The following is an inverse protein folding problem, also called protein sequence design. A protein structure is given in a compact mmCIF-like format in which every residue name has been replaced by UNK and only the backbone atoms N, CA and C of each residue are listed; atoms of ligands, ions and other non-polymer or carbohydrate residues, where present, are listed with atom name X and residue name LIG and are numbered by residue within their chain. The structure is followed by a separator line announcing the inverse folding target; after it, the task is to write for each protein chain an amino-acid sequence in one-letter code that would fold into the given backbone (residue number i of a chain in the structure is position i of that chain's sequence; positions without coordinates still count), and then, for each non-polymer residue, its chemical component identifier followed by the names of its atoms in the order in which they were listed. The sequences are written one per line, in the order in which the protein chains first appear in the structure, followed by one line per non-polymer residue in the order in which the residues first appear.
data_IF_067012855179
#
_entry.id   IF_067012855179
#
_cell.length_a   1.000
_cell.length_b   1.000
_cell.length_c   1.000
_cell.angle_alpha   90.00
_cell.angle_beta   90.00
_cell.angle_gamma   90.00
#
_symmetry.space_group_name_H-M   'P 1'
#
loop_
_entity.id
_entity.type
_entity.pdbx_description
1 polymer ?
#
# COMPACT_ATOMS: atom_id res chain seq x y z
N UNK A 1 15.24 -4.55 -24.52
CA UNK A 1 15.55 -4.80 -22.74
C UNK A 1 16.69 -5.90 -22.87
N UNK A 2 17.99 -5.27 -22.93
CA UNK A 2 19.09 -6.40 -22.59
C UNK A 2 19.03 -6.23 -20.95
N UNK A 3 18.82 -7.64 -20.70
CA UNK A 3 18.51 -7.96 -19.22
C UNK A 3 19.42 -7.15 -18.17
N UNK A 4 19.22 -6.28 -16.91
CA UNK A 4 19.77 -5.54 -16.13
C UNK A 4 19.84 -5.87 -15.02
N UNK A 5 20.13 -7.71 -14.61
CA UNK A 5 19.80 -8.15 -13.23
C UNK A 5 21.27 -9.09 -12.83
N UNK A 6 21.81 -8.07 -11.49
CA UNK A 6 22.86 -8.82 -11.13
C UNK A 6 22.68 -9.67 -9.87
N UNK A 7 23.39 -10.32 -9.45
CA UNK A 7 22.63 -10.93 -8.36
C UNK A 7 24.21 -11.27 -7.78
N UNK A 8 24.81 -10.95 -6.05
CA UNK A 8 25.69 -11.02 -6.06
C UNK A 8 27.13 -10.49 -5.99
N UNK A 9 26.82 -9.28 -7.19
CA UNK A 9 27.63 -8.60 -8.16
C UNK A 9 28.14 -8.97 -9.47
N UNK A 10 26.92 -10.62 -9.89
CA UNK A 10 27.61 -11.55 -10.61
C UNK A 10 25.81 -10.90 -12.07
N UNK A 11 26.51 -10.49 -13.35
CA UNK A 11 25.35 -10.47 -14.38
C UNK A 11 24.71 -11.43 -14.56
N UNK A 12 23.30 -11.46 -13.73
CA UNK A 12 22.59 -12.65 -14.26
C UNK A 12 22.76 -13.30 -15.68
N UNK A 13 22.76 -12.72 -16.62
CA UNK A 13 22.38 -12.60 -18.07
C UNK A 13 23.78 -13.92 -18.41
N UNK A 14 25.07 -12.84 -18.36
CA UNK A 14 26.17 -13.10 -18.76
C UNK A 14 26.77 -14.60 -18.28
N UNK A 15 26.33 -14.64 -16.79
CA UNK A 15 26.82 -15.76 -15.65
C UNK A 15 26.25 -16.98 -15.80
N UNK A 16 25.06 -16.73 -16.37
CA UNK A 16 23.92 -18.63 -16.27
C UNK A 16 22.93 -18.14 -17.55
N UNK A 17 23.19 -17.52 -18.11
CA UNK A 17 22.49 -17.01 -19.21
C UNK A 17 20.84 -16.93 -19.10
N UNK A 18 20.36 -16.46 -17.95
CA UNK A 18 19.00 -15.99 -17.57
C UNK A 18 18.64 -14.69 -17.72
N UNK A 19 17.32 -14.68 -18.11
CA UNK A 19 16.92 -13.13 -18.21
C UNK A 19 15.59 -13.45 -17.51
N UNK A 20 15.15 -12.03 -16.49
CA UNK A 20 14.07 -11.80 -15.93
C UNK A 20 12.81 -11.30 -17.11
N UNK A 21 11.40 -11.96 -16.93
CA UNK A 21 10.73 -11.87 -18.14
C UNK A 21 9.94 -10.88 -17.96
N UNK A 22 9.17 -10.06 -18.93
CA UNK A 22 8.58 -8.78 -18.56
C UNK A 22 7.63 -8.76 -17.22
N UNK A 23 7.27 -7.54 -16.69
CA UNK A 23 6.98 -8.16 -15.77
C UNK A 23 7.52 -8.55 -14.55
N UNK A 24 8.40 -9.07 -14.76
CA UNK A 24 9.40 -10.20 -13.40
C UNK A 24 10.09 -9.14 -12.41
N UNK A 25 9.71 -7.49 -12.34
CA UNK A 25 10.24 -6.89 -11.63
C UNK A 25 9.38 -6.31 -10.91
N UNK A 26 8.13 -6.47 -10.91
CA UNK A 26 6.96 -5.78 -9.85
C UNK A 26 6.84 -5.84 -8.91
N UNK A 27 6.86 -7.39 -8.18
CA UNK A 27 6.50 -7.72 -6.96
C UNK A 27 8.49 -6.55 -6.24
N UNK A 28 9.39 -6.73 -6.70
CA UNK A 28 10.46 -5.63 -5.96
C UNK A 28 9.89 -4.10 -6.10
N UNK A 29 9.10 -3.49 -6.39
CA UNK A 29 8.11 -2.59 -6.27
C UNK A 29 7.12 -2.37 -5.37
N UNK A 30 6.83 -3.48 -4.73
CA UNK A 30 5.24 -3.49 -4.18
C UNK A 30 6.27 -2.67 -2.36
N UNK A 31 5.50 -1.85 -1.82
CA UNK A 31 6.01 -1.92 -0.33
C UNK A 31 5.18 -2.98 0.72
N UNK A 32 6.29 -3.35 1.67
CA UNK A 32 5.66 -4.23 2.73
C UNK A 32 4.57 -4.03 2.85
N UNK A 33 3.65 -5.41 3.00
CA UNK A 33 2.22 -4.81 4.54
C UNK A 33 2.15 -4.32 5.57
N UNK A 34 1.49 -3.84 6.26
CA UNK A 34 2.07 -3.57 7.96
C UNK A 34 1.08 -4.68 8.31
N UNK A 35 2.17 -5.11 9.51
CA UNK A 35 1.67 -5.92 10.59
C UNK A 35 0.66 -5.79 11.16
N UNK A 36 -0.71 -6.36 11.51
CA UNK A 36 -2.13 -6.48 11.84
C UNK A 36 -1.51 -5.80 13.21
N UNK A 37 -1.40 -4.28 13.65
CA UNK A 37 -1.70 -3.44 14.95
C UNK A 37 -2.97 -4.24 16.32
N UNK A 38 -2.56 -3.75 17.13
CA UNK A 38 -3.27 -4.41 18.01
C UNK A 38 -4.41 -3.20 18.78
N UNK A 39 -5.63 -3.58 18.93
CA UNK A 39 -6.91 -2.89 18.28
C UNK A 39 -8.05 -3.49 19.43
N UNK A 40 -9.12 -2.06 20.03
CA UNK A 40 -10.16 -2.25 20.40
C UNK A 40 -11.08 -2.19 19.67
N UNK A 41 -12.18 -2.84 19.17
CA UNK A 41 -13.43 -2.74 18.89
C UNK A 41 -14.85 -2.78 19.98
N UNK A 42 -15.17 -1.55 20.48
CA UNK A 42 -16.36 -1.12 21.15
C UNK A 42 -17.47 -1.14 20.85
N UNK A 43 -18.12 -1.77 21.14
CA UNK A 43 -19.56 -1.88 20.45
C UNK A 43 -20.43 -0.95 20.02
N UNK A 44 -19.98 0.06 20.79
CA UNK A 44 -20.67 1.52 21.44
C UNK A 44 -20.77 2.42 20.53
N UNK A 45 -18.95 2.30 19.75
CA UNK A 45 -18.37 3.61 18.87
C UNK A 45 -18.03 2.85 17.26
N UNK A 46 -18.11 4.12 16.63
CA UNK A 46 -18.10 4.05 15.42
C UNK A 46 -17.05 3.54 15.17
N UNK A 47 -16.39 2.31 14.54
CA UNK A 47 -14.85 2.13 14.17
C UNK A 47 -13.77 1.14 14.94
N UNK A 48 -12.59 1.45 15.05
CA UNK A 48 -11.80 0.91 15.90
C UNK A 48 -10.95 1.81 16.65
N UNK A 49 -10.39 1.20 17.55
CA UNK A 49 -9.54 2.14 18.48
C UNK A 49 -8.16 0.96 18.04
N UNK A 50 -6.81 1.51 17.43
CA UNK A 50 -5.72 0.99 17.01
C UNK A 50 -4.04 1.52 18.02
N UNK A 51 -3.82 0.49 18.26
CA UNK A 51 -2.27 1.34 18.68
C UNK A 51 -1.26 1.06 17.36
N UNK A 52 -1.53 2.59 17.05
CA UNK A 52 -0.48 2.99 15.98
C UNK A 52 0.90 3.75 16.29
N UNK A 53 1.46 3.63 17.39
CA UNK A 53 2.73 4.03 18.36
C UNK A 53 4.07 3.70 17.77
N UNK A 54 3.61 2.35 16.96
CA UNK A 54 5.32 1.78 16.25
C UNK A 54 4.82 0.67 15.43
N UNK A 55 3.96 1.37 14.09
CA UNK A 55 3.49 0.75 12.82
C UNK A 55 4.64 -0.04 12.82
N UNK A 56 4.47 -2.17 12.47
CA UNK A 56 5.73 -2.74 12.50
C UNK A 56 5.14 -3.64 10.72
N UNK A 57 6.05 -3.41 9.74
CA UNK A 57 5.83 -4.09 8.75
C UNK A 57 6.08 -5.96 9.05
N UNK A 58 5.55 -6.67 7.71
CA UNK A 58 5.84 -7.71 7.25
C UNK A 58 6.94 -7.93 6.64
N UNK A 59 7.63 -9.08 6.65
CA UNK A 59 7.99 -9.88 5.69
C UNK A 59 7.55 -9.74 4.11
N UNK A 60 8.20 -9.14 2.90
CA UNK A 60 7.76 -9.38 2.07
C UNK A 60 8.54 -10.68 1.01
N UNK A 61 7.20 -11.25 0.37
CA UNK A 61 7.38 -12.30 -0.86
C UNK A 61 7.30 -11.76 -1.80
N UNK A 62 8.66 -12.19 -2.64
CA UNK A 62 8.60 -11.40 -3.99
C UNK A 62 9.14 -12.69 -4.88
N UNK A 63 7.94 -12.70 -5.75
CA UNK A 63 8.44 -13.76 -7.16
C UNK A 63 8.97 -12.86 -8.32
N UNK A 64 9.94 -13.37 -8.70
CA UNK A 64 10.91 -13.20 -10.07
C UNK A 64 11.00 -14.57 -11.00
N UNK A 65 9.88 -14.38 -12.32
CA UNK A 65 9.61 -14.90 -13.54
C UNK A 65 11.33 -14.74 -14.31
N UNK A 66 11.98 -16.02 -14.68
CA UNK A 66 13.08 -16.02 -15.66
C UNK A 66 12.70 -16.92 -16.91
N UNK A 67 13.58 -16.98 -17.83
CA UNK A 67 14.23 -17.35 -18.73
C UNK A 67 15.31 -17.82 -19.41
N UNK A 68 15.55 -18.58 -19.54
CA UNK A 68 16.97 -19.72 -19.78
C UNK A 68 17.07 -20.06 -21.28
N UNK A 69 17.76 -20.13 -22.08
CA UNK A 69 17.94 -20.86 -23.24
C UNK A 69 17.92 -21.96 -23.37
N UNK A 70 18.45 -22.55 -22.08
CA UNK A 70 18.49 -23.95 -21.74
C UNK A 70 18.17 -24.39 -20.33
N UNK A 71 17.69 -25.76 -20.53
CA UNK A 71 17.95 -26.29 -18.80
C UNK A 71 18.74 -25.93 -17.79
N UNK A 72 19.98 -26.43 -18.58
CA UNK A 72 21.33 -26.45 -17.82
C UNK A 72 21.62 -24.85 -17.21
N UNK A 73 21.30 -24.29 -18.30
CA UNK A 73 21.46 -22.52 -17.55
C UNK A 73 20.48 -22.24 -16.71
N UNK A 74 19.17 -22.67 -16.44
CA UNK A 74 18.13 -22.31 -15.28
C UNK A 74 18.51 -22.96 -14.13
N UNK A 75 19.24 -24.63 -14.25
CA UNK A 75 19.95 -25.21 -13.15
C UNK A 75 21.15 -24.68 -12.51
N UNK A 76 22.03 -24.30 -13.35
CA UNK A 76 23.00 -23.21 -12.66
C UNK A 76 23.00 -22.14 -11.90
N UNK A 77 21.89 -21.21 -12.15
CA UNK A 77 21.41 -20.42 -11.55
C UNK A 77 20.28 -20.24 -10.45
N UNK A 78 19.67 -21.73 -10.03
CA UNK A 78 19.08 -21.97 -9.49
C UNK A 78 20.15 -22.90 -7.96
N UNK A 79 20.92 -23.53 -8.55
CA UNK A 79 22.22 -24.23 -7.62
C UNK A 79 22.88 -22.96 -6.84
N UNK A 80 23.25 -22.31 -7.93
CA UNK A 80 23.77 -20.71 -7.01
C UNK A 80 23.11 -20.17 -6.21
N UNK A 81 21.72 -19.86 -6.15
CA UNK A 81 20.62 -19.01 -5.11
C UNK A 81 19.98 -20.03 -4.06
N UNK A 82 20.49 -21.64 -4.65
CA UNK A 82 20.04 -22.74 -3.12
C UNK A 82 21.27 -22.50 -2.70
N UNK A 83 22.68 -21.63 -2.69
CA UNK A 83 23.49 -21.92 -1.04
C UNK A 83 22.90 -21.22 -0.42
N UNK A 84 23.25 -21.53 0.91
CA UNK A 84 23.34 -20.52 2.22
C UNK A 84 23.32 -19.10 2.32
N UNK A 85 22.26 -18.30 2.48
CA UNK A 85 21.87 -17.13 2.86
C UNK A 85 21.06 -16.37 2.00
N UNK A 86 21.37 -14.94 2.46
CA UNK A 86 21.01 -13.48 1.60
C UNK A 86 21.70 -13.37 0.56
N UNK A 87 21.24 -13.01 -0.80
CA UNK A 87 21.70 -12.76 -1.90
C UNK A 87 21.57 -11.06 -2.02
N UNK A 88 21.98 -10.49 -2.63
CA UNK A 88 21.94 -8.98 -3.00
C UNK A 88 21.94 -8.88 -4.18
N UNK A 89 20.54 -8.60 -4.65
CA UNK A 89 19.66 -8.56 -5.71
C UNK A 89 19.75 -7.19 -6.22
N UNK A 90 20.72 -6.54 -7.47
CA UNK A 90 20.55 -5.34 -7.87
C UNK A 90 20.15 -4.73 -9.35
N UNK A 91 18.93 -4.49 -9.84
CA UNK A 91 18.71 -3.86 -10.76
C UNK A 91 18.68 -1.94 -11.37
N UNK A 92 20.17 -2.60 -12.15
CA UNK A 92 20.44 -1.06 -12.10
C UNK A 92 19.58 -0.07 -12.82
N UNK A 93 18.52 -0.47 -13.61
CA UNK A 93 17.63 0.13 -14.41
C UNK A 93 16.46 0.35 -13.53
N UNK A 94 16.71 0.05 -12.51
CA UNK A 94 15.95 0.11 -11.00
C UNK A 94 16.63 1.46 -10.01
N UNK A 95 17.77 1.16 -9.98
CA UNK A 95 18.80 1.70 -9.57
C UNK A 95 18.69 1.66 -8.10
N UNK A 96 17.87 0.50 -7.65
CA UNK A 96 17.78 0.04 -5.95
C UNK A 96 18.23 -1.23 -5.78
N UNK A 97 18.76 -1.94 -4.57
CA UNK A 97 19.41 -3.14 -3.74
C UNK A 97 18.43 -3.80 -3.38
N UNK A 98 18.20 -5.32 -3.23
CA UNK A 98 17.37 -5.70 -2.28
C UNK A 98 18.27 -7.08 -1.58
N UNK A 99 17.96 -7.42 -0.50
CA UNK A 99 18.71 -8.43 0.14
C UNK A 99 17.60 -9.43 0.75
N UNK A 100 17.38 -10.41 -0.72
CA UNK A 100 16.46 -11.42 -0.95
C UNK A 100 17.51 -13.03 -0.19
N UNK A 101 16.17 -13.55 0.19
CA UNK A 101 16.74 -15.09 0.11
C UNK A 101 15.80 -16.13 -0.55
N UNK A 102 16.56 -16.82 -1.10
CA UNK A 102 15.33 -17.97 -1.96
C UNK A 102 14.52 -18.92 -0.82
N UNK A 103 12.77 -18.56 -1.08
CA UNK A 103 11.85 -19.40 -0.35
C UNK A 103 11.56 -20.50 -0.87
N UNK A 104 10.89 -20.70 -2.15
CA UNK A 104 10.15 -21.28 -3.37
C UNK A 104 10.61 -21.64 -4.43
N UNK A 105 10.91 -22.45 -5.28
CA UNK A 105 10.37 -22.52 -6.99
C UNK A 105 8.65 -23.14 -7.55
N UNK A 106 8.16 -22.07 -7.14
CA UNK A 106 6.70 -22.65 -7.96
C UNK A 106 6.36 -23.01 -9.19
N UNK A 107 7.26 -22.51 -10.55
CA UNK A 107 7.05 -23.02 -11.72
C UNK A 107 8.22 -23.24 -12.35
N UNK A 108 8.21 -24.23 -13.04
CA UNK A 108 9.53 -24.65 -13.97
C UNK A 108 8.48 -25.22 -15.14
N UNK A 109 9.10 -25.00 -16.35
CA UNK A 109 8.86 -25.18 -17.62
C UNK A 109 10.02 -25.15 -18.48
N UNK A 110 10.08 -26.69 -18.83
CA UNK A 110 11.54 -26.57 -20.07
C UNK A 110 10.46 -27.20 -21.26
N UNK A 111 11.32 -26.39 -22.05
CA UNK A 111 11.31 -26.24 -24.32
C UNK A 111 12.45 -26.62 -24.61
N UNK A 112 12.40 -27.65 -25.82
CA UNK A 112 13.41 -28.51 -26.51
C UNK A 112 14.77 -26.96 -26.30
N UNK A 113 13.99 -25.77 -26.53
CA UNK A 113 15.52 -24.70 -26.67
C UNK A 113 15.07 -23.63 -25.67
N UNK A 114 14.63 -23.59 -24.38
CA UNK A 114 14.42 -22.76 -24.00
C UNK A 114 13.85 -23.38 -22.11
N UNK A 115 14.29 -22.68 -21.76
CA UNK A 115 13.44 -23.09 -20.13
C UNK A 115 12.73 -21.95 -19.12
N UNK A 116 11.48 -22.01 -18.84
CA UNK A 116 10.67 -20.74 -17.96
C UNK A 116 10.77 -21.22 -16.76
N UNK A 117 10.86 -20.51 -15.60
CA UNK A 117 10.60 -20.90 -14.44
C UNK A 117 10.55 -19.90 -13.15
N UNK A 118 10.24 -20.08 -12.11
CA UNK A 118 9.66 -18.93 -10.99
C UNK A 118 10.23 -19.31 -10.14
N UNK A 119 10.93 -17.81 -9.60
CA UNK A 119 11.43 -18.37 -8.23
C UNK A 119 10.74 -17.27 -7.31
N UNK A 120 10.45 -17.74 -5.58
CA UNK A 120 9.88 -16.63 -4.99
C UNK A 120 11.21 -16.66 -3.98
N UNK A 121 10.98 -15.39 -3.36
CA UNK A 121 11.88 -15.15 -2.62
C UNK A 121 11.73 -13.97 -1.41
N UNK A 122 12.27 -14.46 -0.23
CA UNK A 122 11.57 -13.52 0.85
C UNK A 122 12.58 -12.01 1.06
N UNK A 123 12.02 -11.27 1.52
CA UNK A 123 13.03 -10.08 1.82
C UNK A 123 12.36 -10.11 3.41
N UNK A 124 13.50 -10.35 4.44
CA UNK A 124 13.20 -11.19 6.08
C UNK A 124 13.28 -9.59 6.22
N UNK A 125 13.81 -8.44 6.18
CA UNK A 125 13.84 -7.40 6.97
C UNK A 125 13.76 -6.52 6.08
N UNK A 126 12.60 -6.16 5.64
CA UNK A 126 12.52 -4.72 4.89
C UNK A 126 12.99 -3.46 5.30
N UNK A 127 13.44 -2.63 4.20
CA UNK A 127 14.45 -1.33 4.75
C UNK A 127 12.80 -0.44 5.37
N UNK A 128 12.79 -0.18 5.83
CA UNK A 128 12.31 1.42 6.03
C UNK A 128 12.40 2.86 5.37
N UNK A 129 11.47 3.24 5.04
CA UNK A 129 11.78 4.40 4.08
C UNK A 129 11.98 5.45 4.90
N UNK A 130 13.04 6.41 4.67
CA UNK A 130 12.66 7.71 5.38
C UNK A 130 12.21 9.36 4.15
N UNK A 131 11.28 10.04 5.29
CA UNK A 131 10.82 11.21 4.34
C UNK A 131 11.62 11.80 4.09
N UNK A 132 11.64 12.76 3.14
CA UNK A 132 12.20 13.47 2.56
C UNK A 132 11.04 14.63 1.61
N UNK A 133 12.42 15.30 1.48
CA UNK A 133 11.55 16.52 -0.09
C UNK A 133 11.96 15.58 -1.23
N UNK A 134 10.51 15.57 -1.69
CA UNK A 134 10.04 14.40 -3.00
C UNK A 134 9.59 15.96 -3.91
N UNK A 135 10.31 15.93 -5.03
CA UNK A 135 9.50 16.73 -6.24
C UNK A 135 9.68 15.35 -7.58
N UNK A 136 8.07 14.65 -7.94
CA UNK A 136 7.92 14.12 -8.88
C UNK A 136 8.39 15.12 -10.21
N UNK A 137 8.96 16.14 -10.16
CA UNK A 137 8.73 17.12 -11.39
C UNK A 137 8.00 16.16 -12.73
N UNK A 138 6.88 16.52 -12.46
CA UNK A 138 5.73 16.44 -13.56
C UNK A 138 4.60 16.86 -13.23
N UNK A 139 4.01 17.28 -14.24
CA UNK A 139 2.82 17.99 -14.41
C UNK A 139 1.67 17.35 -13.86
N UNK A 140 0.61 16.99 -12.93
CA UNK A 140 -0.12 16.17 -12.29
C UNK A 140 -1.33 16.86 -12.36
N UNK A 141 -2.66 16.14 -12.47
CA UNK A 141 -3.64 17.21 -12.28
C UNK A 141 -3.75 16.85 -10.50
N UNK A 142 -4.75 18.33 -10.23
CA UNK A 142 -5.23 18.35 -8.88
C UNK A 142 -5.86 17.34 -7.78
N UNK A 143 -5.06 16.98 -6.55
CA UNK A 143 -5.28 15.83 -6.01
C UNK A 143 -6.31 15.76 -5.01
N UNK A 144 -7.70 15.51 -5.27
CA UNK A 144 -8.64 14.80 -4.54
C UNK A 144 -8.28 14.91 -2.92
N UNK A 145 -7.37 14.24 -3.04
CA UNK A 145 -6.50 13.83 -2.09
C UNK A 145 -5.98 14.53 -0.84
N UNK A 146 -5.87 14.96 0.38
CA UNK A 146 -4.76 15.31 1.05
C UNK A 146 -4.29 14.04 2.29
N UNK A 147 -3.24 13.42 2.17
CA UNK A 147 -2.45 12.69 3.60
C UNK A 147 -2.01 13.65 4.09
N UNK A 148 -2.81 14.16 5.58
CA UNK A 148 -2.24 14.89 6.95
C UNK A 148 -2.59 16.67 6.10
N UNK A 149 -3.33 16.90 5.42
CA UNK A 149 -3.33 17.92 4.42
C UNK A 149 -2.33 18.21 3.38
N UNK A 150 -1.47 17.31 3.47
CA UNK A 150 -0.19 17.15 2.11
C UNK A 150 -1.26 16.66 1.07
N UNK A 151 -1.52 17.49 -0.35
CA UNK A 151 -2.07 16.85 -1.19
C UNK A 151 -1.35 15.41 -1.77
N UNK A 152 -1.80 14.61 -2.53
CA UNK A 152 -0.63 13.49 -2.91
C UNK A 152 -0.59 13.08 -4.23
N UNK A 153 -0.91 14.13 -4.91
CA UNK A 153 -0.29 14.77 -6.02
C UNK A 153 1.10 15.07 -6.34
N UNK A 154 1.48 15.81 -4.75
CA UNK A 154 2.84 16.03 -4.18
C UNK A 154 3.84 15.17 -4.22
N UNK A 155 3.40 13.82 -3.78
CA UNK A 155 4.39 12.70 -4.33
C UNK A 155 4.55 11.91 -5.57
N UNK A 156 4.05 12.74 -6.55
CA UNK A 156 3.53 11.89 -8.27
C UNK A 156 2.34 10.75 -7.97
N UNK A 157 2.01 10.81 -6.70
CA UNK A 157 0.73 10.15 -6.86
C UNK A 157 0.05 10.36 -7.02
N UNK A 158 -1.18 9.69 -8.30
CA UNK A 158 -2.23 9.86 -8.55
C UNK A 158 -3.26 9.19 -8.80
N UNK A 159 -4.50 9.20 -7.36
CA UNK A 159 -5.31 7.98 -7.59
C UNK A 159 -6.47 8.51 -8.91
N UNK A 160 -6.64 7.58 -9.36
CA UNK A 160 -7.69 7.26 -10.59
C UNK A 160 -9.23 6.31 -10.31
N UNK A 161 -9.21 5.15 -9.49
CA UNK A 161 -10.13 4.75 -8.50
C UNK A 161 -10.57 4.56 -7.39
N UNK A 162 -11.40 4.69 -6.52
CA UNK A 162 -11.38 4.82 -5.20
C UNK A 162 -13.30 5.09 -5.19
N UNK A 163 -13.53 6.09 -5.82
CA UNK A 163 -14.69 6.82 -5.15
C UNK A 163 -16.02 5.99 -4.97
N UNK A 164 -16.47 4.66 -6.03
CA UNK A 164 -17.49 3.91 -5.54
C UNK A 164 -17.36 2.96 -4.23
N UNK A 165 -15.99 2.58 -3.97
CA UNK A 165 -15.71 2.30 -2.57
C UNK A 165 -15.81 2.91 -1.46
N UNK A 166 -15.58 4.22 -1.57
CA UNK A 166 -15.42 5.33 -0.82
C UNK A 166 -16.64 5.87 -0.20
N UNK A 167 -17.57 5.95 -1.18
CA UNK A 167 -19.22 6.39 -1.00
C UNK A 167 -19.78 5.55 -0.59
N UNK A 168 -19.82 4.08 -0.18
CA UNK A 168 -20.36 3.56 0.43
C UNK A 168 -19.97 3.34 2.18
N UNK A 169 -20.88 3.63 2.78
CA UNK A 169 -21.01 3.37 4.31
C UNK A 169 -20.46 2.21 4.56
N UNK A 170 -19.64 1.32 6.18
CA UNK A 170 -19.14 0.35 5.96
C UNK A 170 -20.40 -0.07 6.98
N UNK A 171 -20.05 -1.06 7.04
CA UNK A 171 -21.18 -2.42 7.56
C UNK A 171 -21.92 -1.73 9.30
N UNK A 172 -22.78 -1.97 9.42
CA UNK A 172 -23.35 -1.80 10.51
C UNK A 172 -22.38 -2.69 11.86
N UNK A 173 -22.39 -2.50 12.71
CA UNK A 173 -21.99 -3.25 13.69
C UNK A 173 -23.03 -4.32 14.61
N UNK A 174 -23.08 -5.76 14.74
CA UNK A 174 -24.01 -5.96 15.60
C UNK A 174 -24.31 -5.77 16.64
N UNK A 175 -25.20 -5.35 17.25
CA UNK A 175 -25.80 -5.13 18.16
C UNK A 175 -26.21 -6.37 18.85
N UNK A 176 -26.59 -6.13 20.28
CA UNK A 176 -26.75 -7.65 21.05
C UNK A 176 -28.24 -8.33 20.37
N UNK A 177 -27.99 -9.18 20.10
CA UNK A 177 -29.31 -10.29 19.43
C UNK A 177 -29.83 -11.36 19.93
N UNK A 178 -30.39 -11.67 20.55
CA UNK A 178 -31.20 -13.01 21.25
C UNK A 178 -32.30 -13.90 19.89
N UNK A 179 -31.94 -14.94 20.25
CA UNK A 179 -32.48 -16.17 19.15
C UNK A 179 -32.70 -16.92 20.16
N UNK A 180 -34.35 -17.03 20.50
CA UNK A 180 -35.03 -18.11 21.44
C UNK A 180 -35.54 -19.46 20.56
N UNK A 181 -35.47 -20.41 20.91
CA UNK A 181 -35.50 -21.83 19.97
C UNK A 181 -38.03 -21.54 19.54
N UNK A 182 -38.27 -20.85 21.07
CA UNK A 182 -39.98 -21.08 20.81
C UNK A 182 -40.52 -20.04 20.38
N UNK A 183 -39.24 -18.86 19.65
CA UNK A 183 -40.46 -18.00 18.73
C UNK A 183 -39.70 -17.81 17.09
N UNK A 184 -40.42 -17.72 16.37
CA UNK A 184 -39.64 -17.02 15.36
C UNK A 184 -38.90 -15.96 15.17
N UNK A 185 -38.42 -15.73 14.28
CA UNK A 185 -37.18 -14.66 13.85
C UNK A 185 -36.03 -14.58 15.19
N UNK A 186 -35.87 -13.19 15.64
CA UNK A 186 -34.93 -12.59 16.61
C UNK A 186 -35.56 -11.79 17.21
N UNK A 187 -34.89 -11.11 18.61
CA UNK A 187 -35.06 -10.07 19.30
C UNK A 187 -33.47 -9.16 18.61
N UNK A 188 -33.65 -7.69 18.42
CA UNK A 188 -32.48 -7.37 17.96
C UNK A 188 -32.69 -6.14 18.57
N UNK A 189 -31.28 -5.57 19.47
CA UNK A 189 -31.31 -4.19 20.33
C UNK A 189 -31.36 -2.95 18.86
N UNK A 190 -32.01 -2.69 18.60
CA UNK A 190 -31.96 -1.34 17.28
C UNK A 190 -31.63 0.10 17.73
N UNK A 191 -31.39 0.37 19.35
CA UNK A 191 -31.82 1.65 19.83
C UNK A 191 -30.15 2.46 19.20
N UNK A 192 -28.83 1.69 19.07
CA UNK A 192 -27.46 1.85 18.65
C UNK A 192 -27.68 1.97 16.81
N UNK A 193 -26.89 2.52 16.18
CA UNK A 193 -26.39 2.36 15.26
C UNK A 193 -24.87 2.84 15.13
N UNK A 194 -24.15 2.15 14.85
CA UNK A 194 -22.84 2.21 15.07
C UNK A 194 -21.94 1.38 13.74
N UNK A 195 -21.05 2.06 13.30
CA UNK A 195 -20.41 1.18 11.64
C UNK A 195 -18.59 0.65 12.37
N UNK A 196 -18.88 -0.76 11.70
CA UNK A 196 -17.82 -1.20 11.49
C UNK A 196 -16.38 -0.35 10.56
N UNK A 197 -15.25 -0.50 10.88
CA UNK A 197 -13.94 0.46 10.49
C UNK A 197 -14.06 -0.27 8.78
N UNK A 198 -13.54 0.78 7.77
CA UNK A 198 -13.64 0.46 6.49
C UNK A 198 -12.69 0.29 5.73
N UNK A 199 -11.86 -0.85 4.75
CA UNK A 199 -10.84 -0.90 4.16
C UNK A 199 -11.44 -0.16 2.62
N UNK A 200 -10.57 0.52 1.96
CA UNK A 200 -10.64 1.11 0.53
C UNK A 200 -9.36 0.73 0.15
N UNK A 201 -9.89 0.16 -1.00
CA UNK A 201 -8.24 0.18 -2.01
C UNK A 201 -8.71 1.12 -2.91
N UNK A 202 -7.28 2.20 -2.93
CA UNK A 202 -7.03 3.01 -4.25
C UNK A 202 -6.44 2.74 -5.00
N UNK A 203 -6.74 2.48 -6.52
CA UNK A 203 -5.46 2.46 -7.78
C UNK A 203 -4.90 3.53 -8.12
N UNK A 204 -3.89 3.74 -7.88
CA UNK A 204 -2.70 4.49 -7.94
C UNK A 204 -1.81 4.35 -9.10
N UNK A 205 -1.19 5.51 -9.84
CA UNK A 205 -0.03 5.85 -10.19
C UNK A 205 0.54 6.59 -9.86
N UNK A 206 2.02 6.19 -9.80
CA UNK A 206 3.12 7.00 -9.26
C UNK A 206 3.59 7.24 -10.87
N UNK A 207 4.20 8.73 -10.91
CA UNK A 207 4.43 9.22 -12.11
C UNK A 207 5.57 9.82 -11.77
N UNK A 208 6.51 10.00 -11.92
CA UNK A 208 8.42 11.07 -11.34
C UNK A 208 8.41 11.19 -13.18
N UNK A 209 9.16 12.45 -13.48
CA UNK A 209 10.62 12.66 -14.70
C UNK A 209 11.35 11.79 -14.44
N UNK A 210 12.29 11.16 -13.61
CA UNK A 210 13.21 10.18 -13.70
C UNK A 210 13.45 8.94 -12.57
N UNK A 211 13.76 8.29 -12.90
CA UNK A 211 14.68 7.03 -11.49
C UNK A 211 14.59 7.65 -10.06
N UNK A 212 15.34 8.47 -9.89
CA UNK A 212 16.08 9.30 -8.94
C UNK A 212 14.66 10.05 -7.90
N UNK A 213 13.97 10.83 -8.78
CA UNK A 213 12.94 11.20 -7.98
C UNK A 213 12.00 9.98 -8.13
N UNK A 214 11.81 9.09 -8.73
CA UNK A 214 10.89 7.98 -8.23
C UNK A 214 10.71 7.36 -7.26
N UNK A 215 12.38 7.19 -6.66
CA UNK A 215 12.37 6.21 -4.95
C UNK A 215 12.89 7.64 -4.25
N UNK A 216 13.03 8.48 -4.51
CA UNK A 216 12.50 10.22 -3.45
C UNK A 216 11.00 10.51 -2.68
N UNK A 217 10.11 10.16 -3.83
CA UNK A 217 8.40 10.20 -4.00
C UNK A 217 8.04 9.05 -3.49
N UNK A 218 8.66 7.69 -3.62
CA UNK A 218 8.70 6.65 -3.09
C UNK A 218 8.54 6.59 -1.69
N UNK A 219 9.98 6.85 -1.30
CA UNK A 219 10.16 6.53 -0.32
C UNK A 219 9.73 7.91 1.07
N UNK A 220 9.35 8.94 0.40
CA UNK A 220 8.56 10.01 1.11
C UNK A 220 7.31 9.74 1.12
N UNK A 221 6.30 9.17 0.15
CA UNK A 221 5.15 8.70 0.47
C UNK A 221 4.88 7.45 1.42
N UNK A 222 5.72 6.65 1.63
CA UNK A 222 5.74 5.33 2.37
C UNK A 222 6.30 6.08 3.86
N UNK A 223 6.88 6.58 3.72
CA UNK A 223 7.54 7.03 4.97
C UNK A 223 6.44 8.01 5.60
N UNK A 224 5.79 8.41 5.19
CA UNK A 224 4.24 9.33 5.64
C UNK A 224 3.24 8.52 6.15
N UNK A 225 2.96 7.54 5.46
CA UNK A 225 2.18 6.67 5.43
C UNK A 225 2.27 5.43 6.61
N UNK A 226 3.68 5.37 6.90
CA UNK A 226 4.29 5.17 7.79
C UNK A 226 4.53 5.09 9.75
N UNK A 227 4.48 6.96 9.34
CA UNK A 227 4.95 7.60 10.50
C UNK A 227 4.18 6.71 12.20
N UNK A 228 4.14 6.98 12.50
CA UNK A 228 3.72 6.79 14.13
C UNK A 228 2.59 7.72 14.09
N UNK A 229 0.86 7.04 14.79
CA UNK A 229 -0.06 7.38 14.86
C UNK A 229 -0.82 7.71 13.51
N UNK A 230 -2.18 7.86 13.79
CA UNK A 230 -3.19 7.69 12.78
C UNK A 230 -3.01 8.64 11.55
N UNK A 231 -3.11 8.47 10.21
CA UNK A 231 -2.77 9.43 9.53
C UNK A 231 -4.53 9.78 9.30
N UNK A 232 -4.70 11.35 8.45
CA UNK A 232 -5.82 11.77 8.27
C UNK A 232 -6.14 12.23 6.88
N UNK A 233 -6.81 11.54 6.33
CA UNK A 233 -6.93 11.29 4.69
C UNK A 233 -8.32 12.57 4.40
N UNK A 234 -7.69 13.45 3.81
CA UNK A 234 -9.00 14.29 3.01
C UNK A 234 -9.70 13.80 1.95
N UNK A 235 -10.65 13.69 1.89
CA UNK A 235 -11.62 14.09 0.75
C UNK A 235 -12.41 14.53 0.19
N UNK A 236 -11.87 15.24 -0.65
CA UNK A 236 -12.40 16.29 -1.56
C UNK A 236 -13.56 16.53 -1.94
N UNK A 237 -14.35 15.22 -2.79
CA UNK A 237 -15.85 14.63 -2.92
C UNK A 237 -16.96 15.25 -1.66
N UNK A 238 -16.09 14.18 -0.37
CA UNK A 238 -17.00 14.67 0.78
C UNK A 238 -16.91 16.10 1.30
N UNK A 239 -15.60 16.91 1.25
CA UNK A 239 -15.85 17.63 2.02
C UNK A 239 -14.61 17.71 3.47
N UNK A 240 -14.55 16.35 3.76
CA UNK A 240 -14.32 15.69 5.57
C UNK A 240 -12.93 14.72 5.31
N UNK A 241 -12.37 14.81 6.54
CA UNK A 241 -11.08 13.99 6.43
C UNK A 241 -11.14 12.78 7.44
N UNK A 242 -11.04 11.96 7.35
CA UNK A 242 -11.07 10.89 7.97
C UNK A 242 -9.89 10.10 8.61
N UNK A 243 -9.94 9.47 9.70
CA UNK A 243 -8.75 8.93 10.60
C UNK A 243 -8.30 7.51 10.04
N UNK A 244 -7.36 7.10 9.27
CA UNK A 244 -6.93 5.77 8.53
C UNK A 244 -5.34 5.43 9.10
N UNK A 245 -5.13 4.25 8.21
CA UNK A 245 -3.39 3.46 8.29
C UNK A 245 -3.50 2.93 6.98
N UNK A 246 -2.04 2.83 6.96
CA UNK A 246 -1.46 2.11 5.52
C UNK A 246 -1.90 0.63 6.12
N UNK A 247 -2.49 0.00 4.92
CA UNK A 247 -2.70 -1.75 5.51
C UNK A 247 -1.44 -2.34 4.34
N UNK A 248 -1.64 -2.17 3.18
CA UNK A 248 -0.48 -2.87 2.18
C UNK A 248 -0.82 -2.11 0.80
N UNK A 249 0.58 -2.47 0.25
CA UNK A 249 0.21 -1.80 -1.61
C UNK A 249 0.22 -3.49 -2.22
N UNK A 250 -0.19 -3.53 -3.50
CA UNK A 250 -0.45 -4.61 -4.12
C UNK A 250 -0.59 -4.15 -5.56
N UNK A 251 -0.97 -5.33 -6.81
CA UNK A 251 -1.18 -4.74 -8.10
C UNK A 251 -0.15 -3.91 -8.81
N UNK A 252 1.07 -4.24 -8.02
CA UNK A 252 2.28 -3.57 -8.73
C UNK A 252 2.50 -3.48 -10.33
N UNK A 253 2.83 -2.57 -11.15
CA UNK A 253 3.39 -3.08 -12.53
C UNK A 253 3.79 -1.73 -12.63
N UNK A 254 4.69 -1.91 -13.50
CA UNK A 254 5.93 -1.11 -13.61
C UNK A 254 5.50 -0.82 -15.64
N UNK A 255 5.19 0.15 -15.66
CA UNK A 255 4.51 0.77 -17.23
C UNK A 255 5.60 0.96 -18.27
N UNK A 256 6.62 2.29 -17.50
CA UNK A 256 7.41 2.51 -18.10
C UNK A 256 9.14 2.24 -17.36
N UNK A 257 9.75 2.31 -17.66
CA UNK A 257 11.34 2.41 -17.28
C UNK A 257 11.87 3.64 -17.59
N UNK A 258 11.66 4.57 -18.75
CA UNK A 258 12.31 5.48 -19.45
C UNK A 258 11.48 6.53 -18.28
N UNK A 259 11.72 7.63 -19.25
CA UNK A 259 11.48 9.22 -18.98
C UNK A 259 10.04 9.24 -19.66
N UNK A 260 9.07 9.50 -18.78
CA UNK A 260 8.31 9.47 -17.28
C UNK A 260 8.71 8.19 -17.40
N UNK A 261 8.92 8.10 -15.57
CA UNK A 261 8.65 6.45 -14.95
C UNK A 261 7.24 6.76 -14.60
N UNK A 262 6.35 5.48 -14.94
CA UNK A 262 5.29 5.26 -14.78
C UNK A 262 5.07 3.71 -14.02
N UNK A 263 4.43 3.80 -12.91
CA UNK A 263 4.18 2.47 -12.08
C UNK A 263 2.58 2.74 -11.66
N UNK A 264 1.96 1.32 -11.65
CA UNK A 264 0.73 0.58 -11.57
C UNK A 264 0.95 0.53 -10.17
N UNK A 265 -0.02 0.83 -9.28
CA UNK A 265 -0.18 -0.15 -7.89
C UNK A 265 -2.08 0.00 -7.21
N UNK A 266 -2.02 -0.81 -6.26
CA UNK A 266 -3.80 -0.72 -5.30
C UNK A 266 -2.68 0.02 -4.34
N UNK A 267 -3.77 0.99 -3.27
CA UNK A 267 -3.13 1.10 -2.01
C UNK A 267 -4.10 0.76 -1.18
N UNK A 268 -3.89 -0.12 -0.13
CA UNK A 268 -5.23 0.01 0.57
C UNK A 268 -5.07 0.32 1.82
N UNK A 269 -5.64 1.80 2.68
CA UNK A 269 -5.99 1.74 3.55
C UNK A 269 -7.24 1.74 4.59
N UNK A 270 -6.69 1.63 5.77
CA UNK A 270 -7.84 1.00 6.97
C UNK A 270 -8.73 2.42 7.34
N UNK A 271 -9.70 2.62 7.29
CA UNK A 271 -9.93 4.20 8.33
C UNK A 271 -10.85 3.40 9.52
N UNK A 272 -10.31 3.85 10.35
CA UNK A 272 -10.24 3.49 11.58
C UNK A 272 -11.81 3.45 11.92
N UNK A 273 -12.10 5.01 11.61
CA UNK A 273 -14.02 5.35 11.77
C UNK A 273 -14.04 6.69 10.33
N UNK A 274 -15.60 5.67 10.09
CA UNK A 274 -15.44 6.33 9.18
C UNK A 274 -17.05 6.51 8.96
N UNK A 275 -17.85 7.88 8.84
CA UNK A 275 -19.28 7.99 8.70
C UNK A 275 -19.75 9.39 7.57
N UNK A 276 -20.51 8.45 6.21
CA UNK A 276 -21.15 9.53 5.50
C UNK A 276 -22.34 10.06 5.97
N UNK A 277 -22.43 11.25 5.72
CA UNK A 277 -23.52 11.81 5.60
C UNK A 277 -23.96 12.18 7.48
N UNK A 278 -23.13 12.31 8.16
CA UNK A 278 -23.10 12.33 9.51
C UNK A 278 -23.53 14.33 10.25
N UNK A 279 -24.57 14.06 10.38
CA UNK A 279 -25.07 15.52 11.12
C UNK A 279 -24.12 15.84 12.18
N UNK A 280 -23.34 16.73 11.39
CA UNK A 280 -22.27 17.34 12.69
C UNK A 280 -22.88 18.66 13.56
N UNK A 281 -22.73 18.29 14.78
CA UNK A 281 -22.75 19.74 15.61
C UNK A 281 -22.13 20.06 16.10
N UNK A 282 -22.02 21.31 15.41
CA UNK A 282 -20.95 22.58 15.69
C UNK A 282 -21.35 23.25 17.14
N UNK A 283 -20.62 23.70 18.19
CA UNK A 283 -20.81 24.77 19.25
C UNK A 283 -21.20 26.01 19.09
N UNK A 284 -22.10 26.68 18.87
CA UNK A 284 -22.90 28.04 18.40
C UNK A 284 -23.22 28.83 20.11
N UNK A 285 -22.90 30.02 19.89
CA UNK A 285 -23.48 31.10 20.72
C UNK A 285 -25.02 30.91 21.24
N UNK A 286 -25.38 32.12 21.71
CA UNK A 286 -27.30 31.94 21.68
C UNK A 286 -27.44 32.67 20.28
N UNK A 287 -26.34 33.76 19.84
CA UNK A 287 -26.62 34.39 18.44
C UNK A 287 -26.76 33.28 17.24
N UNK A 288 -27.02 32.19 17.27
CA UNK A 288 -26.07 30.85 16.09
C UNK A 288 -24.90 31.73 15.48
N UNK A 289 -24.06 31.75 16.43
CA UNK A 289 -23.01 32.41 15.83
C UNK A 289 -21.82 31.16 15.96
N UNK A 290 -20.92 30.17 15.15
CA UNK A 290 -20.42 29.33 15.60
C UNK A 290 -18.83 29.90 16.30
N UNK A 291 -18.73 29.44 17.42
CA UNK A 291 -17.50 29.14 18.31
C UNK A 291 -16.47 28.96 17.17
N UNK A 292 -15.47 29.43 17.22
CA UNK A 292 -14.19 28.39 16.07
C UNK A 292 -12.72 28.72 17.16
N UNK A 293 -11.75 27.89 16.93
CA UNK A 293 -10.56 27.90 17.68
C UNK A 293 -9.87 29.45 17.58
N UNK A 294 -9.03 29.46 18.15
CA UNK A 294 -8.01 30.72 18.32
C UNK A 294 -7.35 31.50 17.09
N UNK A 295 -7.23 30.60 16.29
CA UNK A 295 -6.84 30.36 14.81
C UNK A 295 -7.98 30.95 13.70
N UNK A 296 -8.89 31.10 14.05
CA UNK A 296 -10.40 31.27 13.40
C UNK A 296 -10.90 30.04 12.18
N UNK A 297 -10.04 28.88 11.97
CA UNK A 297 -10.11 28.21 11.61
C UNK A 297 -10.76 26.84 11.26
N UNK A 298 -10.78 26.31 12.62
CA UNK A 298 -11.63 25.44 13.08
C UNK A 298 -12.91 25.16 13.86
N UNK A 299 -13.90 24.91 13.55
CA UNK A 299 -15.22 25.29 14.43
C UNK A 299 -15.15 23.74 15.53
N UNK A 300 -15.76 24.12 16.70
CA UNK A 300 -15.83 23.28 18.13
C UNK A 300 -16.68 22.18 17.34
N UNK A 301 -16.65 21.12 16.85
CA UNK A 301 -17.86 19.63 16.99
C UNK A 301 -18.18 18.99 18.46
N UNK A 302 -19.34 18.89 19.24
CA UNK A 302 -20.14 18.71 20.18
C UNK A 302 -20.22 17.12 20.44
N UNK A 303 -19.52 16.32 19.52
CA UNK A 303 -19.14 14.59 19.52
C UNK A 303 -18.36 14.36 20.62
#
# INVERSE_FOLDING_TARGET
MNNNLYIDDLNVLGRFGCRVTRGGYNDLLAFPAMKAPERNDWPEEDGIEVDLSDPKLQPREIAISFLSDSNSQASDLIAYLSDKGLHTFRVPALGREWQLRLADHPGNRVYPSATSFTLKFVEDLPVRPTAGVCDPDVWLPESRYKLDGKPIGRYGVYVYESRNALLRNPAAKVNLQRKIASIDGQIYDAEHLVFQPKEVTFKCFLKTIRKDAFWQCWDSFFADLIAPGERRLFVEEIGKSYPCYYKKMSNCKLLTLGEPMVMQFDLTLVFTSFRLFETDYFLATEDDMFIVTEDGLNFIDMK
#
